data_IF_822021140344
#
_entry.id   IF_822021140344
#
_cell.length_a   1.000
_cell.length_b   1.000
_cell.length_c   1.000
_cell.angle_alpha   90.00
_cell.angle_beta   90.00
_cell.angle_gamma   90.00
#
_symmetry.space_group_name_H-M   'P 1'
#
loop_
_entity.id
_entity.type
_entity.pdbx_description
1 polymer ?
#
# COMPACT_ATOMS: atom_id res chain seq x y z
N UNK A 1 -23.02 22.70 -27.77
CA UNK A 1 -21.84 22.41 -26.69
C UNK A 1 -22.55 21.15 -25.49
N UNK A 2 -21.86 20.37 -25.34
CA UNK A 2 -21.68 19.42 -24.07
C UNK A 2 -20.65 19.23 -23.83
N UNK A 3 -19.87 19.66 -22.81
CA UNK A 3 -18.37 19.12 -22.62
C UNK A 3 -18.06 17.55 -21.91
N UNK A 4 -17.25 16.89 -23.07
CA UNK A 4 -17.27 15.27 -22.62
C UNK A 4 -16.11 15.33 -21.23
N UNK A 5 -17.04 14.95 -20.31
CA UNK A 5 -16.42 14.92 -19.15
C UNK A 5 -15.52 13.37 -18.59
N UNK A 6 -14.11 13.18 -18.28
CA UNK A 6 -13.71 12.37 -18.15
C UNK A 6 -14.35 11.20 -17.29
N UNK A 7 -13.76 9.72 -17.44
CA UNK A 7 -14.95 8.48 -17.02
C UNK A 7 -15.33 8.26 -15.67
N UNK A 8 -14.70 9.17 -14.39
CA UNK A 8 -14.98 8.32 -13.09
C UNK A 8 -15.80 9.61 -12.39
N UNK A 9 -16.61 9.83 -12.09
CA UNK A 9 -17.49 10.61 -11.20
C UNK A 9 -18.43 10.18 -10.43
N UNK A 10 -18.07 10.40 -9.47
CA UNK A 10 -19.43 10.65 -8.13
C UNK A 10 -20.21 11.29 -8.55
N UNK A 11 -21.89 11.11 -8.55
CA UNK A 11 -23.06 12.18 -8.48
C UNK A 11 -23.16 11.68 -6.35
N UNK A 12 -23.17 13.10 -5.85
CA UNK A 12 -23.42 12.86 -4.34
C UNK A 12 -24.34 13.27 -4.28
N UNK A 13 -25.64 12.99 -3.56
CA UNK A 13 -26.95 13.29 -3.22
C UNK A 13 -26.62 13.57 -1.48
N UNK A 14 -27.73 15.06 -1.33
CA UNK A 14 -27.09 15.63 0.05
C UNK A 14 -28.56 15.56 0.75
N UNK A 15 -28.56 15.52 1.85
CA UNK A 15 -29.81 16.09 2.73
C UNK A 15 -29.82 14.74 3.68
N UNK A 16 -29.29 13.74 3.91
CA UNK A 16 -29.04 12.47 4.49
C UNK A 16 -28.33 13.01 6.08
N UNK A 17 -27.97 12.77 7.65
CA UNK A 17 -27.53 13.05 8.33
C UNK A 17 -26.86 11.53 8.62
N UNK A 18 -25.63 11.66 8.20
CA UNK A 18 -24.75 10.41 8.73
C UNK A 18 -24.80 9.73 10.06
N UNK A 19 -25.14 8.23 10.34
CA UNK A 19 -25.08 8.09 11.69
C UNK A 19 -24.36 6.30 11.59
N UNK A 20 -23.80 6.12 12.52
CA UNK A 20 -22.34 5.38 12.64
C UNK A 20 -21.50 5.25 12.83
N UNK A 21 -20.67 4.24 12.69
CA UNK A 21 -19.07 4.34 13.16
C UNK A 21 -18.75 3.28 12.44
N UNK A 22 -17.55 3.58 11.88
CA UNK A 22 -16.59 3.00 11.02
C UNK A 22 -15.04 2.70 11.48
N UNK A 23 -14.63 1.61 10.96
CA UNK A 23 -13.30 1.22 11.22
C UNK A 23 -12.16 1.62 10.25
N UNK A 24 -11.30 2.52 10.49
CA UNK A 24 -10.14 3.48 10.08
C UNK A 24 -9.25 2.11 9.80
N UNK A 25 -9.04 2.13 8.72
CA UNK A 25 -7.59 1.25 8.65
C UNK A 25 -6.41 2.00 9.06
N UNK A 26 -4.89 1.18 8.82
CA UNK A 26 -3.42 1.83 9.02
C UNK A 26 -3.39 3.06 7.95
N UNK A 27 -2.78 3.88 8.83
CA UNK A 27 -2.45 5.19 7.87
C UNK A 27 -1.26 4.66 6.84
N UNK A 28 -1.52 5.00 5.34
CA UNK A 28 -0.89 5.01 4.28
C UNK A 28 0.34 5.37 4.39
N UNK A 29 0.52 6.70 4.99
CA UNK A 29 1.86 7.32 5.16
C UNK A 29 2.93 6.61 6.41
N UNK A 30 2.32 5.93 7.24
CA UNK A 30 3.08 5.18 8.23
C UNK A 30 3.61 3.56 7.35
N UNK A 31 2.47 2.89 6.85
CA UNK A 31 2.87 1.80 5.86
C UNK A 31 3.97 1.74 4.89
N UNK A 32 3.60 3.22 4.31
CA UNK A 32 5.19 3.24 2.96
C UNK A 32 5.98 3.24 4.24
N UNK A 33 6.25 3.94 5.15
CA UNK A 33 7.23 3.93 6.11
C UNK A 33 7.71 3.13 7.11
N UNK A 34 7.45 2.29 7.48
CA UNK A 34 7.76 0.74 7.68
C UNK A 34 7.71 -0.19 6.52
N UNK A 35 7.35 0.25 5.47
CA UNK A 35 8.01 -0.87 4.23
C UNK A 35 9.11 -0.89 4.34
N UNK A 36 9.84 0.61 4.42
CA UNK A 36 11.25 1.11 3.27
C UNK A 36 12.22 0.79 4.59
N UNK A 37 11.81 1.01 6.21
CA UNK A 37 12.68 0.53 7.12
C UNK A 37 12.92 -0.51 7.08
N UNK A 38 12.47 -1.43 6.29
CA UNK A 38 12.71 -3.38 6.63
C UNK A 38 14.15 -3.40 6.41
N UNK A 39 14.17 -2.21 4.60
CA UNK A 39 15.78 -2.29 3.95
C UNK A 39 16.89 -2.19 5.43
N UNK A 40 16.52 -1.39 6.18
CA UNK A 40 18.00 -1.15 7.16
C UNK A 40 18.28 -2.39 8.20
N UNK A 41 17.89 -3.56 7.65
CA UNK A 41 18.50 -4.82 8.10
C UNK A 41 18.20 -6.14 7.69
N UNK A 42 18.78 -7.38 7.39
CA UNK A 42 18.35 -8.22 6.81
C UNK A 42 17.32 -9.16 7.86
N UNK A 43 15.93 -10.12 7.14
CA UNK A 43 15.73 -10.66 8.33
C UNK A 43 14.14 -10.64 7.99
N UNK A 44 13.07 -10.74 8.63
CA UNK A 44 11.58 -11.39 8.27
C UNK A 44 10.55 -10.64 8.99
N UNK A 45 10.06 -9.23 8.44
CA UNK A 45 9.24 -8.45 8.83
C UNK A 45 7.74 -8.43 8.99
N UNK A 46 7.10 -8.45 10.03
CA UNK A 46 5.58 -8.22 9.19
C UNK A 46 5.19 -6.87 10.23
N UNK A 47 4.51 -6.58 9.36
CA UNK A 47 3.61 -4.75 9.27
C UNK A 47 2.19 -5.94 9.42
N UNK A 48 1.40 -5.23 10.84
CA UNK A 48 -0.18 -5.29 10.75
C UNK A 48 -0.93 -4.16 9.95
N UNK A 49 -2.50 -4.11 9.94
CA UNK A 49 -3.25 -2.69 9.85
C UNK A 49 -2.94 -2.09 8.13
N UNK A 50 -2.64 -3.42 7.67
CA UNK A 50 -2.17 -2.33 6.37
C UNK A 50 -3.34 -2.52 5.35
N UNK A 51 -3.51 -1.19 4.59
CA UNK A 51 -4.40 -1.08 3.72
C UNK A 51 -4.33 -1.69 2.76
N UNK A 52 -5.75 -2.05 1.72
CA UNK A 52 -5.22 -2.38 0.73
C UNK A 52 -5.24 -1.34 -0.42
N UNK A 53 -4.61 -0.65 -0.80
CA UNK A 53 -4.67 0.23 -1.50
C UNK A 53 -3.34 0.44 -2.73
N UNK A 54 -3.44 0.96 -3.67
CA UNK A 54 -2.15 1.01 -4.76
C UNK A 54 -1.09 1.01 -4.57
N UNK A 55 -1.00 2.19 -3.53
CA UNK A 55 0.54 2.42 -2.66
C UNK A 55 1.04 1.41 -2.20
N UNK A 56 0.37 1.06 -1.47
CA UNK A 56 0.63 -0.47 -0.77
C UNK A 56 1.61 -1.48 -1.92
N UNK A 57 0.56 -1.57 -2.93
CA UNK A 57 1.10 -2.59 -3.66
C UNK A 57 2.29 -2.33 -4.77
N UNK A 58 2.00 -0.82 -5.25
CA UNK A 58 3.36 -0.34 -6.00
C UNK A 58 4.68 -0.44 -4.80
N UNK A 59 4.62 -0.12 -3.55
CA UNK A 59 6.03 -0.22 -2.50
C UNK A 59 5.88 -1.79 -2.83
N UNK A 60 5.06 -2.83 -2.68
CA UNK A 60 5.56 -4.16 -2.77
C UNK A 60 6.32 -4.71 -3.57
N UNK A 61 5.59 -4.37 -5.42
CA UNK A 61 6.52 -4.69 -6.13
C UNK A 61 8.12 -4.05 -6.22
N UNK A 62 8.16 -2.26 -5.72
CA UNK A 62 9.25 -1.96 -5.65
C UNK A 62 10.20 -2.76 -5.11
N UNK A 63 9.97 -3.11 -3.65
CA UNK A 63 10.80 -3.70 -2.62
C UNK A 63 11.14 -5.31 -3.02
N UNK A 64 9.88 -5.94 -4.14
CA UNK A 64 10.52 -6.92 -4.89
C UNK A 64 11.29 -6.80 -6.00
N UNK A 65 11.30 -5.61 -6.59
CA UNK A 65 12.72 -5.61 -7.42
C UNK A 65 13.69 -5.45 -6.86
N UNK A 66 13.90 -4.84 -5.67
CA UNK A 66 15.19 -4.75 -4.61
C UNK A 66 15.70 -6.01 -4.03
N UNK A 67 15.06 -7.03 -4.46
CA UNK A 67 15.36 -8.58 -4.16
C UNK A 67 14.60 -8.95 -2.45
N UNK A 68 13.44 -8.29 -2.27
CA UNK A 68 12.80 -8.83 -1.03
C UNK A 68 11.78 -10.07 -1.28
N UNK A 69 11.13 -10.60 -0.69
CA UNK A 69 10.35 -11.28 -0.51
C UNK A 69 8.86 -10.58 -0.01
N UNK A 70 7.77 -10.85 -0.42
CA UNK A 70 6.53 -10.57 -0.24
C UNK A 70 5.86 -10.95 -0.15
N UNK A 71 4.90 -11.32 1.12
CA UNK A 71 3.86 -11.93 1.39
C UNK A 71 2.91 -11.03 1.68
N UNK A 72 1.48 -10.50 1.25
CA UNK A 72 0.17 -10.28 1.26
C UNK A 72 -0.39 -11.24 1.85
N UNK A 73 -1.66 -10.74 3.02
CA UNK A 73 -2.30 -11.17 3.67
C UNK A 73 -3.70 -10.32 4.25
N UNK A 74 -4.77 -10.12 3.00
CA UNK A 74 -5.59 -9.29 3.07
C UNK A 74 -6.58 -9.67 3.48
N UNK A 75 -6.95 -10.68 4.16
CA UNK A 75 -7.91 -11.30 5.08
C UNK A 75 -7.22 -10.90 6.85
N UNK A 76 -5.82 -10.72 7.13
CA UNK A 76 -5.35 -10.58 8.04
C UNK A 76 -4.92 -8.82 8.11
N UNK A 77 -4.73 -8.45 7.08
CA UNK A 77 -4.68 -6.64 6.85
C UNK A 77 -3.18 -7.01 7.32
N UNK A 78 -2.37 -7.47 7.11
CA UNK A 78 -1.06 -7.56 6.84
C UNK A 78 -0.37 -7.95 5.98
N UNK A 79 1.29 -7.61 5.70
CA UNK A 79 2.19 -7.88 5.17
C UNK A 79 3.65 -8.18 5.52
N UNK A 80 4.13 -9.05 5.07
CA UNK A 80 5.28 -9.79 5.93
C UNK A 80 6.41 -9.37 4.22
N UNK A 81 7.67 -8.52 4.91
CA UNK A 81 8.62 -8.38 4.06
C UNK A 81 9.43 -9.56 4.73
N UNK A 82 10.48 -9.93 3.93
CA UNK A 82 11.59 -10.84 3.91
C UNK A 82 13.06 -10.14 3.19
N UNK A 83 13.57 -9.57 3.78
CA UNK A 83 14.90 -8.69 3.11
C UNK A 83 15.90 -9.52 3.47
N UNK A 84 16.82 -9.94 2.08
CA UNK A 84 17.97 -10.56 2.25
C UNK A 84 19.37 -10.04 2.54
N UNK A 85 20.11 -11.11 3.23
CA UNK A 85 21.84 -10.14 3.58
C UNK A 85 22.09 -8.84 2.59
N UNK A 86 21.79 -8.69 1.21
CA UNK A 86 22.24 -7.93 0.03
C UNK A 86 21.11 -7.26 -0.75
N UNK A 87 20.26 -6.61 -0.18
CA UNK A 87 18.95 -6.21 -1.04
C UNK A 87 19.90 -5.46 -2.22
N UNK A 88 18.90 -5.25 -3.00
CA UNK A 88 19.23 -4.46 -4.83
C UNK A 88 19.33 -3.06 -4.21
N UNK A 89 19.72 -2.02 -4.82
CA UNK A 89 20.11 -0.62 -4.79
C UNK A 89 19.40 0.55 -6.04
N UNK A 90 18.76 -0.56 -6.93
CA UNK A 90 18.48 -0.38 -8.39
C UNK A 90 16.87 -1.52 -8.53
N UNK A 91 16.19 -0.33 -8.08
CA UNK A 91 14.52 -1.00 -9.22
C UNK A 91 14.34 -0.20 -9.96
N UNK A 92 14.83 -1.39 -11.70
CA UNK A 92 14.13 -0.46 -12.65
C UNK A 92 12.80 -0.27 -12.83
N UNK A 93 12.57 0.75 -13.44
CA UNK A 93 11.45 1.08 -13.90
C UNK A 93 10.88 1.20 -15.44
N UNK A 94 10.16 0.70 -15.51
CA UNK A 94 9.80 0.56 -17.46
C UNK A 94 8.88 1.84 -17.30
N UNK A 95 9.36 2.86 -18.09
CA UNK A 95 7.99 4.07 -18.08
C UNK A 95 7.41 3.77 -19.98
#
# INVERSE_FOLDING_TARGET
>A
MSERFPRDRFAVEGGAKLVGEVTVTGAKNSVLKLMAVTLMAPGRFTIQNVPDIADVTMMAELLSRLGCTIERDLARSSITITVPEEPGHRAEYEL
#
